data_IF_406357077227
#
_entry.id   IF_406357077227
#
_cell.length_a   1.000
_cell.length_b   1.000
_cell.length_c   1.000
_cell.angle_alpha   90.00
_cell.angle_beta   90.00
_cell.angle_gamma   90.00
#
_symmetry.space_group_name_H-M   'P 1'
#
loop_
_entity.id
_entity.type
_entity.pdbx_description
1 polymer ?
#
# COMPACT_ATOMS: atom_id res chain seq x y z
N UNK A 1 26.47 -29.83 -5.35
CA UNK A 1 27.16 -29.54 -6.24
C UNK A 1 28.83 -28.49 -6.17
N UNK A 2 29.38 -29.02 -7.46
CA UNK A 2 31.18 -28.53 -7.21
C UNK A 2 31.82 -27.14 -7.13
N UNK A 3 30.72 -26.41 -7.36
CA UNK A 3 31.21 -25.24 -6.37
C UNK A 3 30.12 -24.42 -6.05
N UNK A 4 29.58 -24.94 -4.47
CA UNK A 4 28.42 -24.83 -4.23
C UNK A 4 28.96 -23.27 -3.13
N UNK A 5 30.08 -22.89 -2.77
CA UNK A 5 30.23 -21.82 -2.29
C UNK A 5 30.17 -20.59 -2.93
N UNK A 6 30.22 -20.47 -4.46
CA UNK A 6 30.18 -19.51 -5.65
C UNK A 6 28.56 -19.34 -5.69
N UNK A 7 27.95 -20.67 -5.70
CA UNK A 7 26.23 -20.20 -6.19
C UNK A 7 25.95 -19.82 -4.77
N UNK A 8 26.19 -20.20 -3.52
CA UNK A 8 25.24 -19.45 -2.64
C UNK A 8 25.62 -18.33 -2.35
N UNK A 9 27.01 -17.70 -3.04
CA UNK A 9 27.29 -16.42 -2.94
C UNK A 9 26.36 -15.38 -3.82
N UNK A 10 26.42 -15.80 -4.95
CA UNK A 10 25.31 -15.22 -5.86
C UNK A 10 23.73 -15.33 -5.84
N UNK A 11 23.54 -16.22 -5.15
CA UNK A 11 22.23 -16.12 -4.37
C UNK A 11 21.63 -15.57 -3.49
N UNK A 12 23.01 -15.48 -2.50
CA UNK A 12 22.26 -14.15 -1.26
C UNK A 12 22.75 -12.70 -1.91
N UNK A 13 23.40 -12.95 -2.70
CA UNK A 13 23.57 -11.51 -3.38
C UNK A 13 22.76 -10.99 -4.26
N UNK A 14 22.16 -11.97 -5.09
CA UNK A 14 20.62 -11.74 -5.88
C UNK A 14 19.62 -11.57 -4.67
N UNK A 15 18.74 -11.98 -3.96
CA UNK A 15 18.26 -11.68 -2.93
C UNK A 15 18.42 -10.48 -2.19
N UNK A 16 19.57 -9.67 -1.70
CA UNK A 16 19.89 -8.50 -1.08
C UNK A 16 19.24 -7.89 -2.47
N UNK A 17 20.14 -7.79 -3.81
CA UNK A 17 19.66 -6.61 -5.12
C UNK A 17 17.96 -7.04 -5.01
N UNK A 18 17.28 -7.82 -4.95
CA UNK A 18 16.14 -7.69 -4.78
C UNK A 18 14.95 -7.14 -4.20
N UNK A 19 16.39 -7.04 -2.59
CA UNK A 19 15.52 -6.39 -1.53
C UNK A 19 15.66 -5.10 -1.40
N UNK A 20 17.14 -4.74 -1.90
CA UNK A 20 17.27 -3.32 -1.58
C UNK A 20 16.19 -2.10 -3.20
N UNK A 21 16.30 -3.02 -4.85
CA UNK A 21 15.38 -2.16 -5.30
C UNK A 21 13.92 -1.90 -4.74
N UNK A 22 13.15 -2.99 -4.26
CA UNK A 22 12.07 -2.89 -3.83
C UNK A 22 11.99 -2.12 -2.73
N UNK A 23 12.38 -1.93 -1.48
CA UNK A 23 12.82 -0.94 -0.86
C UNK A 23 12.79 0.34 -1.26
N UNK A 24 13.67 0.97 -2.38
CA UNK A 24 14.03 2.43 -2.43
C UNK A 24 12.71 2.90 -3.27
N UNK A 25 12.34 1.76 -4.05
CA UNK A 25 11.32 2.34 -4.60
C UNK A 25 10.11 2.65 -3.71
N UNK A 26 9.51 1.82 -2.15
CA UNK A 26 8.42 2.01 -1.43
C UNK A 26 9.14 3.38 -0.62
N UNK A 27 10.56 3.84 -0.28
CA UNK A 27 10.63 4.91 0.91
C UNK A 27 10.67 5.96 -0.42
N UNK A 28 11.03 5.90 -1.55
CA UNK A 28 10.60 6.68 -2.53
C UNK A 28 9.83 7.50 -2.91
N UNK A 29 8.77 6.58 -2.77
CA UNK A 29 6.83 6.91 -2.84
C UNK A 29 6.47 7.34 -1.76
N UNK A 30 6.99 6.90 -1.02
CA UNK A 30 6.79 7.99 0.31
C UNK A 30 6.96 9.42 0.85
N UNK A 31 8.31 9.29 0.56
CA UNK A 31 9.07 10.30 0.26
C UNK A 31 8.39 11.98 -0.39
N UNK A 32 8.49 11.11 -2.02
CA UNK A 32 8.14 12.11 -2.93
C UNK A 32 6.38 12.20 -2.31
N UNK A 33 5.61 11.39 -2.22
CA UNK A 33 4.35 11.84 -1.92
C UNK A 33 4.13 13.04 -0.76
N UNK A 34 5.47 13.07 0.29
CA UNK A 34 4.97 13.60 1.92
C UNK A 34 5.47 15.19 1.02
N UNK A 35 6.68 15.08 0.32
CA UNK A 35 7.26 16.48 -0.13
C UNK A 35 6.26 17.48 -1.50
N UNK A 36 5.62 16.64 -2.17
CA UNK A 36 4.56 17.00 -3.09
C UNK A 36 3.21 17.72 -2.48
N UNK A 37 3.19 17.12 -1.03
CA UNK A 37 1.82 18.26 -0.37
C UNK A 37 2.60 19.38 0.48
N UNK A 38 3.57 18.93 0.85
CA UNK A 38 4.12 19.63 2.14
C UNK A 38 5.45 20.43 1.37
N UNK A 39 5.33 21.84 0.28
CA UNK A 39 6.54 22.39 0.35
C UNK A 39 7.64 23.18 1.11
N UNK A 40 7.27 22.96 2.40
CA UNK A 40 8.19 23.02 3.99
C UNK A 40 9.24 21.70 3.69
N UNK A 41 9.19 20.54 3.32
CA UNK A 41 9.90 19.54 3.23
C UNK A 41 10.84 19.30 2.36
N UNK A 42 10.02 20.12 0.74
CA UNK A 42 10.49 19.66 -0.36
C UNK A 42 12.41 20.62 -0.04
N UNK A 43 12.09 22.01 0.49
CA UNK A 43 13.58 22.23 1.06
C UNK A 43 14.28 22.08 1.61
N UNK A 44 13.78 21.04 2.56
CA UNK A 44 14.80 20.24 3.29
C UNK A 44 14.45 18.70 2.99
N UNK A 45 14.87 18.20 1.95
CA UNK A 45 14.32 17.00 1.42
C UNK A 45 15.78 16.02 2.13
N UNK A 46 16.67 16.21 2.35
CA UNK A 46 17.83 15.56 2.66
C UNK A 46 17.43 15.47 3.68
N UNK A 47 17.37 15.91 4.72
CA UNK A 47 17.00 16.05 6.56
C UNK A 47 16.34 15.07 6.53
N UNK A 48 14.60 15.53 5.94
CA UNK A 48 13.67 14.62 6.06
C UNK A 48 13.76 12.79 5.71
N UNK A 49 14.39 12.92 4.91
CA UNK A 49 15.16 11.43 4.31
C UNK A 49 16.17 11.06 5.18
N UNK A 50 17.02 11.62 6.05
CA UNK A 50 17.75 11.10 7.29
C UNK A 50 16.86 10.49 8.27
N UNK A 51 15.70 11.72 8.33
CA UNK A 51 14.82 11.52 9.70
C UNK A 51 13.74 9.74 9.18
N UNK A 52 13.52 9.95 7.98
CA UNK A 52 13.03 8.95 8.34
C UNK A 52 13.22 7.61 7.75
N UNK A 53 14.75 7.51 7.28
CA UNK A 53 15.51 6.40 7.85
C UNK A 53 15.71 6.42 9.07
N UNK A 54 16.06 6.99 10.51
CA UNK A 54 16.17 6.39 11.42
C UNK A 54 14.71 5.84 11.60
N UNK A 55 13.70 6.90 11.30
CA UNK A 55 12.70 6.00 11.93
C UNK A 55 12.44 4.60 11.76
N UNK A 56 12.63 4.56 10.40
CA UNK A 56 12.37 2.96 9.54
C UNK A 56 13.48 2.05 10.88
N UNK A 57 14.98 2.49 10.96
CA UNK A 57 15.83 2.11 11.66
C UNK A 57 15.33 1.49 12.94
N UNK A 58 14.75 2.17 13.41
CA UNK A 58 14.23 2.11 15.12
C UNK A 58 12.76 1.37 15.06
N UNK A 59 12.01 1.11 14.18
CA UNK A 59 10.87 0.39 13.81
C UNK A 59 11.19 -0.68 13.60
N UNK A 60 12.28 -1.16 12.49
CA UNK A 60 12.79 -2.48 12.75
C UNK A 60 13.10 -3.11 13.28
N UNK A 61 13.70 -2.15 14.64
CA UNK A 61 14.41 -2.89 15.82
C UNK A 61 13.77 -4.48 16.50
N UNK A 62 12.26 -4.62 16.28
CA UNK A 62 11.38 -5.98 16.92
C UNK A 62 11.50 -6.65 16.33
N UNK A 63 11.62 -6.95 14.59
CA UNK A 63 12.14 -7.53 13.58
C UNK A 63 13.39 -8.02 13.68
N UNK A 64 14.35 -7.90 14.22
CA UNK A 64 15.90 -8.50 13.96
C UNK A 64 16.28 -8.99 15.43
N UNK A 65 15.33 -9.21 16.53
CA UNK A 65 15.34 -9.71 17.84
C UNK A 65 14.86 -11.25 17.59
N UNK A 66 15.46 -12.06 18.36
CA UNK A 66 14.73 -13.53 18.64
C UNK A 66 13.32 -13.71 18.69
N UNK A 67 12.82 -13.06 18.58
CA UNK A 67 10.99 -12.82 18.02
C UNK A 67 10.45 -12.61 17.03
N UNK A 68 12.01 -12.16 15.89
CA UNK A 68 11.34 -11.69 14.48
C UNK A 68 10.90 -12.75 13.54
N UNK A 69 10.94 -14.00 13.82
CA UNK A 69 10.59 -15.12 13.06
C UNK A 69 8.53 -14.84 13.32
N UNK A 70 8.22 -14.40 14.44
CA UNK A 70 6.67 -13.81 14.45
C UNK A 70 6.19 -12.81 14.50
N UNK A 71 7.58 -11.63 14.87
CA UNK A 71 6.62 -10.00 14.13
C UNK A 71 6.35 -10.51 12.79
N UNK A 72 7.60 -10.81 12.13
CA UNK A 72 7.95 -10.45 10.51
C UNK A 72 5.97 -10.93 9.77
N UNK A 73 5.77 -12.24 9.99
CA UNK A 73 4.49 -12.41 9.74
C UNK A 73 3.15 -11.99 10.20
N UNK A 74 3.49 -11.12 11.34
CA UNK A 74 1.94 -10.58 11.94
C UNK A 74 2.03 -9.32 11.05
N UNK A 75 3.05 -8.56 11.11
CA UNK A 75 3.36 -7.20 10.47
C UNK A 75 2.88 -7.20 8.87
N UNK A 76 2.97 -8.53 8.43
CA UNK A 76 3.02 -8.86 6.68
C UNK A 76 1.60 -9.25 6.74
N UNK A 77 0.98 -9.43 7.43
CA UNK A 77 -0.20 -10.55 7.37
C UNK A 77 -1.36 -8.95 7.78
N UNK A 78 -1.10 -8.78 9.07
CA UNK A 78 -2.22 -8.08 9.82
C UNK A 78 -1.98 -6.11 9.45
N UNK A 79 -0.65 -5.87 9.00
CA UNK A 79 -0.50 -4.40 8.69
C UNK A 79 -0.27 -4.29 7.32
N UNK A 80 -0.38 -5.05 6.19
CA UNK A 80 -0.29 -4.58 4.79
C UNK A 80 -1.45 -5.61 3.74
N UNK A 81 -1.79 -6.58 4.31
CA UNK A 81 -2.64 -7.42 3.14
C UNK A 81 -3.70 -6.72 2.64
N UNK A 82 -4.46 -7.06 4.16
CA UNK A 82 -5.92 -6.01 3.54
C UNK A 82 -6.13 -4.90 3.69
N UNK A 83 -5.32 -3.92 3.96
CA UNK A 83 -4.98 -2.66 3.91
C UNK A 83 -4.71 -1.99 2.72
N UNK A 84 -3.95 -2.78 1.86
CA UNK A 84 -3.27 -2.46 0.58
C UNK A 84 -4.73 -2.80 -0.52
N UNK A 85 -5.39 -4.00 -0.64
CA UNK A 85 -6.22 -4.55 -1.05
C UNK A 85 -7.46 -3.25 -0.79
N UNK A 86 -7.25 -3.07 0.06
CA UNK A 86 -8.70 -2.30 0.68
C UNK A 86 -8.43 -0.80 -0.02
N UNK A 87 -7.40 -0.55 -0.14
CA UNK A 87 -6.82 1.05 -1.00
C UNK A 87 -6.52 0.97 -2.18
N UNK A 88 -6.26 -0.12 -2.96
CA UNK A 88 -6.16 -0.46 -4.51
C UNK A 88 -8.02 -0.47 -5.09
N UNK A 89 -8.52 -0.96 -4.20
CA UNK A 89 -10.09 -0.89 -4.73
C UNK A 89 -10.84 -0.01 -4.95
N UNK A 90 -10.56 0.96 -3.92
CA UNK A 90 -11.07 2.27 -3.74
C UNK A 90 -10.30 3.65 -4.72
N UNK A 91 -8.71 3.23 -4.95
CA UNK A 91 -8.21 4.21 -6.27
C UNK A 91 -8.79 3.27 -7.75
N UNK A 92 -8.89 2.20 -7.58
CA UNK A 92 -9.48 1.44 -8.58
C UNK A 92 -10.40 2.46 -9.16
N UNK A 93 -12.12 2.11 -8.08
CA UNK A 93 -12.60 2.37 -8.27
C UNK A 93 -12.73 4.25 -8.71
N UNK A 94 -12.41 4.75 -8.21
CA UNK A 94 -12.24 6.09 -7.93
C UNK A 94 -11.83 6.86 -9.47
N UNK A 95 -10.83 6.09 -10.19
CA UNK A 95 -10.00 6.10 -11.40
C UNK A 95 -10.88 5.96 -12.59
N UNK A 96 -11.60 4.22 -12.41
CA UNK A 96 -11.89 3.80 -13.88
C UNK A 96 -13.48 4.55 -13.45
N UNK A 97 -14.27 4.13 -12.61
CA UNK A 97 -15.85 4.64 -12.50
C UNK A 97 -15.90 6.32 -12.27
N UNK A 98 -15.29 6.45 -11.20
CA UNK A 98 -15.85 8.15 -10.60
C UNK A 98 -15.25 9.21 -11.92
N UNK A 99 -14.05 9.02 -12.01
CA UNK A 99 -13.10 10.10 -13.00
C UNK A 99 -13.79 9.64 -14.34
N UNK A 100 -13.88 8.44 -14.74
CA UNK A 100 -14.64 7.59 -15.70
C UNK A 100 -13.28 7.21 -17.22
N UNK A 101 -13.57 5.86 -17.12
CA UNK A 101 -12.45 5.45 -18.55
C UNK A 101 -12.17 6.89 -19.56
N UNK A 102 -13.49 7.46 -20.31
CA UNK A 102 -13.15 7.87 -21.38
C UNK A 102 -12.01 9.47 -21.40
N UNK A 103 -12.59 10.14 -20.12
CA UNK A 103 -11.50 11.35 -19.59
C UNK A 103 -10.09 10.63 -19.14
N UNK A 104 -9.38 9.10 -18.39
CA UNK A 104 -8.49 8.54 -18.49
C UNK A 104 -7.71 8.45 -19.17
N UNK A 105 -8.33 8.22 -20.59
CA UNK A 105 -8.06 7.40 -21.77
C UNK A 105 -7.57 9.07 -23.08
N UNK A 106 -8.72 10.12 -22.50
CA UNK A 106 -7.97 11.33 -22.91
C UNK A 106 -6.86 11.51 -22.55
N UNK A 107 -6.75 11.95 -21.32
CA UNK A 107 -5.25 12.02 -20.59
C UNK A 107 -4.26 11.26 -21.18
N UNK A 108 -4.11 10.23 -21.38
CA UNK A 108 -3.35 8.80 -21.95
C UNK A 108 -2.68 9.91 -23.18
N UNK A 109 -3.92 10.22 -23.90
CA UNK A 109 -3.77 10.46 -25.47
C UNK A 109 -2.83 11.70 -25.34
N UNK A 110 -3.51 12.95 -24.29
CA UNK A 110 -2.22 13.62 -24.66
C UNK A 110 -1.40 13.85 -23.80
N UNK A 111 -0.76 12.86 -23.34
CA UNK A 111 0.45 12.38 -23.02
C UNK A 111 1.40 11.72 -23.98
N UNK A 112 0.49 10.87 -24.59
CA UNK A 112 1.63 9.85 -25.34
C UNK A 112 0.88 10.05 -26.97
N UNK A 113 0.12 10.70 -27.42
CA UNK A 113 -0.08 11.37 -28.31
C UNK A 113 -1.34 10.37 -29.11
N UNK A 114 -1.80 9.26 -28.76
CA UNK A 114 -2.57 7.95 -29.58
C UNK A 114 -3.25 7.79 -28.37
N UNK A 115 -4.69 7.09 -28.52
CA UNK A 115 -5.22 6.57 -27.83
C UNK A 115 -5.21 5.55 -27.82
N UNK A 116 -5.06 4.37 -25.94
CA UNK A 116 -4.81 3.41 -25.69
C UNK A 116 -6.12 2.34 -26.10
N UNK A 117 -5.75 1.52 -27.02
CA UNK A 117 -6.70 0.79 -26.95
C UNK A 117 -7.76 -0.43 -26.81
N UNK A 118 -8.85 -1.25 -27.14
CA UNK A 118 -10.00 -1.20 -26.66
C UNK A 118 -9.80 -2.80 -25.60
N UNK A 119 -8.65 -3.28 -25.79
CA UNK A 119 -8.40 -4.48 -24.61
C UNK A 119 -7.79 -3.53 -23.24
N UNK A 120 -6.94 -2.34 -23.31
CA UNK A 120 -6.89 -1.40 -22.33
C UNK A 120 -7.93 -0.85 -21.49
N UNK A 121 -9.00 -0.73 -22.37
CA UNK A 121 -10.12 -0.37 -21.95
C UNK A 121 -10.81 -0.70 -21.27
N UNK A 122 -11.21 -2.02 -21.46
CA UNK A 122 -11.89 -3.19 -21.36
C UNK A 122 -11.45 -3.69 -19.90
N UNK A 123 -10.02 -3.87 -19.82
CA UNK A 123 -9.05 -4.25 -18.55
C UNK A 123 -9.35 -3.53 -17.97
N UNK A 124 -8.81 -1.79 -17.65
CA UNK A 124 -9.65 -0.93 -16.56
C UNK A 124 -10.76 -0.92 -16.26
N UNK A 125 -12.08 -0.96 -16.92
CA UNK A 125 -13.40 -1.74 -16.75
C UNK A 125 -13.39 -2.43 -15.52
N UNK A 126 -12.99 -3.53 -15.87
CA UNK A 126 -13.12 -4.93 -15.57
C UNK A 126 -12.19 -5.15 -13.74
N UNK A 127 -11.04 -4.40 -14.46
CA UNK A 127 -10.06 -4.26 -12.98
C UNK A 127 -10.73 -4.16 -11.74
N UNK A 128 -11.96 -2.95 -11.43
CA UNK A 128 -12.73 -2.77 -10.24
C UNK A 128 -13.42 -4.05 -9.77
N UNK A 129 -13.98 -4.58 -10.52
CA UNK A 129 -14.63 -5.78 -10.15
C UNK A 129 -13.73 -6.76 -9.80
N UNK A 130 -12.41 -7.44 -10.21
CA UNK A 130 -12.07 -8.53 -10.18
C UNK A 130 -11.26 -8.28 -9.02
N UNK A 131 -10.82 -6.66 -8.67
CA UNK A 131 -10.05 -6.39 -7.37
C UNK A 131 -10.95 -6.90 -6.15
N UNK A 132 -12.32 -5.94 -6.25
CA UNK A 132 -13.04 -5.82 -5.11
C UNK A 132 -13.83 -7.59 -5.14
N UNK A 133 -13.88 -8.39 -6.01
CA UNK A 133 -14.28 -9.68 -5.68
C UNK A 133 -12.82 -10.22 -4.54
N UNK A 134 -11.67 -10.25 -4.82
CA UNK A 134 -10.73 -10.81 -4.05
C UNK A 134 -10.83 -9.97 -2.85
N UNK A 135 -11.12 -8.73 -2.64
CA UNK A 135 -11.52 -7.94 -1.02
C UNK A 135 -12.54 -8.45 -0.54
N UNK A 136 -13.34 -8.89 -1.13
CA UNK A 136 -14.26 -9.66 -0.83
C UNK A 136 -14.35 -11.15 -0.13
N UNK A 137 -13.94 -11.86 -0.84
CA UNK A 137 -13.24 -13.46 -0.37
C UNK A 137 -11.95 -12.91 0.72
N UNK A 138 -11.34 -12.74 0.81
CA UNK A 138 -10.44 -12.03 1.62
C UNK A 138 -11.21 -11.78 2.45
N UNK A 139 -11.84 -10.64 2.95
CA UNK A 139 -12.98 -10.26 4.04
C UNK A 139 -13.27 -11.36 4.56
N UNK A 140 -13.99 -12.31 3.97
CA UNK A 140 -14.87 -14.19 4.32
C UNK A 140 -13.98 -14.62 5.08
N UNK A 141 -13.19 -15.12 4.41
CA UNK A 141 -11.74 -16.07 4.99
C UNK A 141 -10.75 -15.16 5.95
N UNK A 142 -10.81 -14.13 6.48
CA UNK A 142 -10.44 -13.40 7.95
C UNK A 142 -11.29 -14.05 8.82
N UNK A 143 -11.24 -14.91 9.43
CA UNK A 143 -11.59 -14.89 10.68
C UNK A 143 -11.42 -14.25 11.77
N UNK A 144 -11.55 -14.04 12.68
CA UNK A 144 -10.86 -13.35 14.38
C UNK A 144 -10.00 -14.46 14.90
N UNK A 145 -9.75 -15.93 14.53
CA UNK A 145 -9.25 -16.44 15.01
C UNK A 145 -7.72 -15.98 14.98
N UNK A 146 -7.20 -16.26 15.77
CA UNK A 146 -5.75 -16.03 16.34
C UNK A 146 -4.78 -16.75 15.17
N UNK A 147 -3.81 -16.01 13.93
CA UNK A 147 -2.62 -16.84 13.64
C UNK A 147 -2.10 -17.76 14.06
N UNK A 148 -2.01 -18.56 13.55
CA UNK A 148 -1.37 -20.31 14.03
C UNK A 148 0.09 -20.09 12.80
N UNK A 149 1.34 -20.51 14.06
CA UNK A 149 2.60 -20.46 13.05
C UNK A 149 3.30 -21.39 13.80
N UNK A 150 3.71 -22.31 12.87
CA UNK A 150 4.60 -23.90 13.50
C UNK A 150 4.45 -24.09 14.81
N UNK A 151 3.11 -24.52 14.96
CA UNK A 151 2.77 -24.90 16.38
C UNK A 151 2.61 -23.73 17.58
N UNK A 152 2.73 -22.40 17.04
CA UNK A 152 2.49 -21.24 18.09
C UNK A 152 1.32 -20.51 17.77
N UNK A 153 0.13 -20.49 18.54
CA UNK A 153 -0.87 -19.92 18.44
C UNK A 153 -0.63 -18.37 18.80
N UNK A 154 -1.22 -17.42 18.59
CA UNK A 154 -0.73 -15.93 18.91
C UNK A 154 -1.51 -15.94 19.94
N UNK A 155 -1.76 -14.61 20.99
CA UNK A 155 -2.14 -14.77 21.73
C UNK A 155 -3.67 -13.72 21.45
N UNK A 156 -4.73 -13.87 21.89
CA UNK A 156 -5.89 -13.06 21.79
C UNK A 156 -6.05 -11.28 21.80
N UNK A 157 -4.36 -11.26 22.60
CA UNK A 157 -4.61 -9.55 22.41
C UNK A 157 -3.44 -9.37 20.96
N UNK A 158 -3.02 -9.79 20.05
CA UNK A 158 -2.03 -9.71 19.41
C UNK A 158 -3.36 -9.67 18.08
N UNK A 159 -4.70 -10.29 18.04
CA UNK A 159 -5.22 -10.15 17.41
C UNK A 159 -5.85 -8.47 16.95
N UNK A 160 -6.36 -7.95 18.54
CA UNK A 160 -6.54 -6.94 18.73
C UNK A 160 -5.94 -5.57 18.14
N UNK A 161 -4.31 -5.73 18.06
CA UNK A 161 -3.77 -5.59 18.07
C UNK A 161 -3.40 -5.04 16.31
N UNK A 162 -3.54 -6.36 15.65
CA UNK A 162 -3.39 -6.57 14.34
C UNK A 162 -4.73 -5.48 13.79
N UNK A 163 -5.97 -5.91 14.37
CA UNK A 163 -6.65 -4.85 13.90
C UNK A 163 -6.69 -3.57 13.47
N UNK A 164 -5.96 -3.37 14.81
CA UNK A 164 -5.72 -1.92 14.70
C UNK A 164 -5.18 -1.06 14.25
N UNK A 165 -4.06 -2.10 13.46
CA UNK A 165 -3.12 -2.05 12.31
C UNK A 165 -3.84 -1.39 11.19
N UNK A 166 -4.70 -2.32 10.77
CA UNK A 166 -5.38 -2.51 9.19
C UNK A 166 -6.50 -1.12 9.33
N UNK A 167 -7.00 -0.88 10.89
CA UNK A 167 -7.88 0.53 10.94
C UNK A 167 -7.31 1.46 10.96
N UNK A 168 -6.03 1.66 11.17
CA UNK A 168 -5.22 2.60 11.21
C UNK A 168 -5.13 3.43 9.89
N UNK A 169 -4.57 2.06 8.76
CA UNK A 169 -4.90 2.40 7.35
C UNK A 169 -5.69 2.35 6.75
N UNK A 170 -6.68 1.85 6.81
CA UNK A 170 -8.25 2.05 6.03
C UNK A 170 -8.96 3.60 6.57
N UNK A 171 -8.64 3.92 7.80
CA UNK A 171 -9.27 4.80 7.85
C UNK A 171 -9.00 5.91 7.69
N UNK A 172 -7.99 6.39 7.11
CA UNK A 172 -7.24 7.34 6.32
C UNK A 172 -7.98 7.73 5.36
N UNK A 173 -8.77 7.27 4.40
CA UNK A 173 -9.13 7.37 3.62
C UNK A 173 -11.01 8.02 3.79
N UNK A 174 -11.67 7.56 4.23
CA UNK A 174 -12.56 8.02 5.06
C UNK A 174 -12.37 9.14 5.75
N UNK A 175 -11.31 9.37 6.56
CA UNK A 175 -11.18 10.60 7.59
C UNK A 175 -10.94 11.79 6.37
N UNK A 176 -10.09 11.62 5.45
CA UNK A 176 -9.93 12.28 4.72
C UNK A 176 -11.13 12.96 3.81
N UNK A 177 -11.75 12.25 3.20
CA UNK A 177 -13.04 12.52 2.24
C UNK A 177 -14.19 13.13 3.40
N UNK A 178 -14.66 12.93 4.93
CA UNK A 178 -15.36 14.10 5.96
C UNK A 178 -14.49 15.15 5.58
N UNK A 179 -12.85 14.99 6.31
CA UNK A 179 -12.16 16.60 6.29
C UNK A 179 -12.91 17.30 4.95
N UNK A 180 -12.92 17.36 3.84
CA UNK A 180 -12.80 17.81 2.55
C UNK A 180 -14.10 17.98 2.55
N UNK A 181 -14.91 16.92 2.83
CA UNK A 181 -16.66 17.77 2.63
C UNK A 181 -16.97 18.91 3.65
N UNK A 182 -16.42 18.44 4.80
CA UNK A 182 -16.49 19.47 6.13
C UNK A 182 -16.20 20.75 5.96
N UNK A 183 -14.89 20.91 5.14
CA UNK A 183 -14.08 22.38 4.84
C UNK A 183 -14.75 22.78 3.26
N UNK A 184 -15.01 22.19 2.43
CA UNK A 184 -15.57 22.39 1.65
C UNK A 184 -16.71 23.41 1.85
N UNK A 185 -17.13 24.78 1.37
CA UNK A 185 -18.36 25.55 2.16
C UNK A 185 -19.27 25.57 0.56
N UNK A 186 -20.14 24.99 0.66
CA UNK A 186 -21.15 24.61 -0.14
C UNK A 186 -22.61 23.50 0.15
N UNK A 187 -23.42 23.88 -0.55
CA UNK A 187 -24.46 22.47 -0.09
C UNK A 187 -24.04 21.08 -0.26
N UNK A 188 -24.51 19.86 -0.39
CA UNK A 188 -23.88 18.57 -0.12
C UNK A 188 -24.05 18.53 -1.93
N UNK A 189 -24.86 18.78 -2.37
CA UNK A 189 -25.18 18.94 -4.12
C UNK A 189 -24.08 19.59 -5.30
N UNK A 190 -23.72 20.85 -4.69
CA UNK A 190 -22.60 21.33 -4.91
C UNK A 190 -21.32 21.35 -4.92
N UNK A 191 -21.18 20.56 -3.70
CA UNK A 191 -19.87 20.24 -3.45
C UNK A 191 -19.08 18.49 -3.87
N UNK A 192 -20.94 17.91 -4.43
CA UNK A 192 -20.29 16.40 -5.01
C UNK A 192 -20.26 16.77 -6.32
N UNK A 193 -20.34 17.80 -7.36
CA UNK A 193 -20.72 17.60 -8.57
C UNK A 193 -19.70 18.38 -9.18
N UNK A 194 -18.77 19.17 -7.93
CA UNK A 194 -17.90 20.25 -8.76
C UNK A 194 -16.38 19.35 -8.41
#
# INVERSE_FOLDING_TARGET
MRYGSLWSFIFFAMLITLGIDSTFAGIEALITGLCDEWRLLHNKREWFVGVVCILYYFGSLPAISYGGQYVIPFIDEYGVSLSLLFIVTCEMVAVCWFYGIDRFTNDIKTMLGFYPGIYWRVCWMMCPVFISVIFFMTIWQVSFSPMQLSGYTFPKWSVRLGWFFRLLSVTSVPLYAIYVLSSARGTLTEVILT
#
